data_IF_539956128874
#
_entry.id   IF_539956128874
#
_cell.length_a   1.000
_cell.length_b   1.000
_cell.length_c   1.000
_cell.angle_alpha   90.00
_cell.angle_beta   90.00
_cell.angle_gamma   90.00
#
_symmetry.space_group_name_H-M   'P 1'
#
loop_
_entity.id
_entity.type
_entity.pdbx_description
1 polymer ?
#
# COMPACT_ATOMS: atom_id res chain seq x y z
N UNK A 1 23.75 -10.49 33.59
CA UNK A 1 22.99 -11.06 32.45
C UNK A 1 21.68 -10.99 32.91
N UNK A 2 20.40 -9.61 32.38
CA UNK A 2 18.94 -9.78 31.91
C UNK A 2 18.72 -10.78 31.76
N UNK A 3 17.71 -11.61 32.17
CA UNK A 3 16.44 -12.87 31.46
C UNK A 3 16.61 -12.89 30.12
N UNK A 4 17.12 -13.65 29.55
CA UNK A 4 16.82 -13.79 27.83
C UNK A 4 14.96 -13.37 28.14
N UNK A 5 14.95 -12.76 26.65
CA UNK A 5 13.42 -12.57 26.34
C UNK A 5 12.67 -13.62 25.31
N UNK A 6 12.03 -14.36 25.67
CA UNK A 6 11.23 -15.80 24.79
C UNK A 6 10.44 -15.21 23.39
N UNK A 7 11.26 -15.59 22.40
CA UNK A 7 9.81 -15.45 20.91
C UNK A 7 9.73 -16.74 20.93
N UNK A 8 8.21 -16.46 20.63
CA UNK A 8 7.64 -17.89 19.59
C UNK A 8 7.16 -16.97 17.97
N UNK A 9 7.44 -18.10 16.97
CA UNK A 9 7.28 -17.69 16.00
C UNK A 9 6.41 -18.83 15.14
N UNK A 10 5.02 -17.43 14.66
CA UNK A 10 4.12 -17.80 13.60
C UNK A 10 4.26 -18.09 12.35
N UNK A 11 5.36 -18.92 11.63
CA UNK A 11 5.66 -19.10 10.46
C UNK A 11 7.12 -19.19 10.28
N UNK A 12 7.54 -19.54 9.98
CA UNK A 12 9.00 -20.34 9.01
C UNK A 12 9.48 -20.67 7.87
N UNK A 13 8.51 -19.67 6.37
CA UNK A 13 8.83 -19.57 5.24
C UNK A 13 9.54 -18.78 5.26
N UNK A 14 9.53 -17.86 3.54
CA UNK A 14 11.08 -17.31 3.41
C UNK A 14 11.21 -15.87 4.31
N UNK A 15 10.30 -15.47 4.79
CA UNK A 15 10.72 -14.29 5.70
C UNK A 15 10.47 -14.46 7.19
N UNK A 16 9.90 -15.61 7.20
CA UNK A 16 10.28 -16.47 9.40
C UNK A 16 11.81 -17.17 8.81
N UNK A 17 12.66 -17.67 8.06
CA UNK A 17 13.36 -18.59 7.86
C UNK A 17 14.90 -17.12 8.16
N UNK A 18 14.64 -15.87 7.16
CA UNK A 18 15.23 -14.83 7.54
C UNK A 18 15.56 -14.19 8.36
N UNK A 19 14.16 -14.11 9.12
CA UNK A 19 13.99 -14.12 10.79
C UNK A 19 15.04 -14.90 11.79
N UNK A 20 15.01 -16.02 11.53
CA UNK A 20 15.73 -16.51 12.31
C UNK A 20 17.01 -16.76 12.25
N UNK A 21 17.49 -16.80 10.98
CA UNK A 21 18.64 -16.50 10.49
C UNK A 21 19.24 -15.05 10.83
N UNK A 22 18.93 -14.02 10.87
CA UNK A 22 19.43 -12.65 11.15
C UNK A 22 19.80 -12.66 12.94
N UNK A 23 18.43 -13.47 13.70
CA UNK A 23 18.48 -13.20 15.34
C UNK A 23 19.80 -14.16 15.29
N UNK A 24 20.04 -15.20 14.83
CA UNK A 24 21.20 -16.02 15.44
C UNK A 24 22.75 -15.07 14.90
N UNK A 25 22.42 -14.70 13.73
CA UNK A 25 23.83 -14.16 13.18
C UNK A 25 24.08 -12.90 13.58
N UNK A 26 23.11 -12.00 14.31
CA UNK A 26 23.38 -10.87 15.43
C UNK A 26 23.13 -10.84 16.58
N UNK A 27 23.34 -12.09 17.25
CA UNK A 27 22.67 -12.20 18.62
C UNK A 27 23.04 -11.81 19.47
N UNK A 28 24.60 -11.50 19.63
CA UNK A 28 25.39 -10.47 20.17
C UNK A 28 24.85 -9.15 20.23
N UNK A 29 24.96 -8.72 19.05
CA UNK A 29 24.45 -7.32 18.72
C UNK A 29 23.38 -6.85 19.39
N UNK A 30 22.11 -7.65 18.20
CA UNK A 30 20.66 -7.69 19.16
C UNK A 30 20.71 -7.13 20.86
N UNK A 31 21.43 -8.17 21.69
CA UNK A 31 21.34 -8.37 22.50
C UNK A 31 21.94 -6.89 23.09
N UNK A 32 22.93 -6.70 23.00
CA UNK A 32 23.23 -5.12 23.14
C UNK A 32 22.53 -3.94 23.03
N UNK A 33 21.78 -3.76 21.73
CA UNK A 33 20.51 -3.11 21.47
C UNK A 33 19.29 -3.33 22.32
N UNK A 34 19.16 -4.44 22.72
CA UNK A 34 17.51 -4.44 23.21
C UNK A 34 18.42 -4.22 25.06
N UNK A 35 19.30 -5.05 25.29
CA UNK A 35 19.63 -5.07 26.68
C UNK A 35 19.57 -6.19 27.60
N UNK A 36 18.96 -7.15 26.76
CA UNK A 36 18.86 -8.78 27.03
C UNK A 36 19.42 -9.27 26.03
N UNK A 37 19.81 -11.31 26.40
CA UNK A 37 19.81 -11.78 24.67
C UNK A 37 18.14 -12.64 24.32
N UNK A 38 18.07 -12.78 23.23
CA UNK A 38 16.94 -12.88 22.61
C UNK A 38 17.05 -14.87 22.66
N UNK A 39 15.91 -15.45 22.97
CA UNK A 39 16.02 -16.88 22.40
C UNK A 39 14.65 -17.31 22.33
N UNK A 40 14.51 -18.27 20.87
CA UNK A 40 13.26 -18.46 20.36
C UNK A 40 13.15 -19.83 21.14
N UNK A 41 11.97 -19.69 21.34
CA UNK A 41 11.17 -20.45 22.56
C UNK A 41 9.97 -21.78 21.55
N UNK A 42 10.17 -21.27 20.43
CA UNK A 42 9.63 -22.37 19.41
C UNK A 42 9.26 -21.68 18.22
N UNK A 43 8.63 -22.42 16.92
CA UNK A 43 8.12 -22.20 16.04
C UNK A 43 7.22 -22.94 15.23
N UNK A 44 6.38 -22.33 15.23
CA UNK A 44 4.85 -22.83 15.17
C UNK A 44 4.97 -23.43 13.38
N UNK A 45 4.98 -24.09 12.80
CA UNK A 45 4.59 -24.35 11.22
C UNK A 45 3.75 -25.56 10.59
N UNK A 46 3.22 -25.46 9.86
CA UNK A 46 2.20 -26.82 9.21
C UNK A 46 2.82 -28.49 8.67
N UNK A 47 3.93 -27.93 8.69
CA UNK A 47 4.93 -29.24 8.15
C UNK A 47 6.54 -29.15 8.97
N UNK A 48 6.61 -29.71 10.21
CA UNK A 48 7.37 -29.63 10.68
C UNK A 48 9.04 -30.30 9.74
N UNK A 49 8.36 -31.37 9.70
CA UNK A 49 9.53 -32.58 8.79
C UNK A 49 10.63 -31.43 7.25
N UNK A 50 9.18 -30.57 7.06
CA UNK A 50 10.15 -30.01 5.44
C UNK A 50 11.54 -29.32 5.74
N UNK A 51 12.56 -29.73 5.30
CA UNK A 51 13.91 -28.98 5.36
C UNK A 51 13.69 -27.65 5.55
N UNK A 52 14.52 -26.48 5.68
CA UNK A 52 14.39 -25.29 6.17
C UNK A 52 16.09 -24.89 6.30
N UNK A 53 16.25 -23.61 5.52
CA UNK A 53 17.76 -23.33 5.61
C UNK A 53 17.57 -22.63 7.06
N UNK A 54 17.37 -22.92 7.93
CA UNK A 54 18.04 -22.07 9.11
C UNK A 54 18.85 -23.30 10.19
N UNK A 55 19.56 -22.32 11.02
CA UNK A 55 20.00 -23.20 12.05
C UNK A 55 19.41 -22.92 13.80
N UNK A 56 18.40 -24.07 13.44
CA UNK A 56 18.09 -24.07 15.15
C UNK A 56 17.47 -25.45 15.33
N UNK A 57 17.07 -25.81 16.58
CA UNK A 57 17.13 -27.20 17.09
C UNK A 57 15.85 -27.67 16.82
N UNK A 58 15.70 -28.47 16.00
CA UNK A 58 14.43 -29.29 15.76
C UNK A 58 13.40 -29.18 16.15
N UNK A 59 13.79 -29.76 17.52
CA UNK A 59 12.46 -29.61 18.51
C UNK A 59 11.81 -28.08 19.49
N UNK A 60 12.41 -27.69 17.99
CA UNK A 60 11.49 -25.70 18.51
C UNK A 60 10.61 -26.08 17.72
N UNK A 61 10.27 -27.36 16.76
CA UNK A 61 9.16 -26.57 15.27
C UNK A 61 8.06 -27.34 15.86
N UNK A 62 7.19 -27.17 16.14
CA UNK A 62 5.61 -27.68 16.64
C UNK A 62 4.70 -27.65 15.57
N UNK A 63 3.40 -28.19 15.56
CA UNK A 63 1.92 -27.80 14.55
C UNK A 63 0.99 -27.34 15.60
N UNK A 64 1.36 -27.17 16.92
CA UNK A 64 0.39 -26.94 17.45
C UNK A 64 0.53 -25.34 17.85
N UNK A 65 0.13 -24.83 17.26
CA UNK A 65 0.32 -22.87 17.18
C UNK A 65 -0.46 -22.31 18.22
N UNK A 66 -1.39 -23.04 18.61
CA UNK A 66 -2.48 -22.65 19.76
C UNK A 66 -1.90 -22.96 21.23
N UNK A 67 -1.19 -24.23 21.58
CA UNK A 67 -0.38 -24.45 22.70
C UNK A 67 1.09 -23.10 22.55
N UNK A 68 1.50 -22.83 21.89
CA UNK A 68 2.61 -21.83 21.59
C UNK A 68 2.55 -20.85 21.84
N UNK A 69 1.42 -20.32 21.38
CA UNK A 69 0.91 -18.53 21.95
C UNK A 69 0.25 -18.33 23.45
N UNK A 70 -0.23 -20.51 23.69
CA UNK A 70 -0.64 -19.88 25.01
C UNK A 70 0.18 -19.80 26.48
N UNK A 71 1.75 -20.33 25.96
CA UNK A 71 2.88 -20.08 26.68
C UNK A 71 2.73 -18.77 27.79
N UNK A 72 3.15 -19.38 28.80
CA UNK A 72 3.22 -18.29 29.99
C UNK A 72 4.67 -17.10 30.16
N UNK A 73 5.50 -18.32 29.38
CA UNK A 73 7.30 -18.00 29.32
C UNK A 73 7.33 -16.93 28.15
N UNK A 74 6.43 -17.01 27.40
CA UNK A 74 6.40 -16.63 25.91
C UNK A 74 6.54 -14.66 25.94
N UNK A 75 7.83 -13.55 25.49
CA UNK A 75 7.43 -12.68 25.91
C UNK A 75 7.23 -11.82 24.68
N UNK A 76 7.31 -12.04 23.50
CA UNK A 76 6.84 -11.48 22.34
C UNK A 76 6.39 -13.10 21.38
N UNK A 77 5.27 -12.71 20.43
CA UNK A 77 4.50 -13.02 19.43
C UNK A 77 5.52 -12.57 17.88
N UNK A 78 6.06 -13.18 17.45
CA UNK A 78 6.41 -12.90 15.71
C UNK A 78 5.50 -13.79 14.56
N UNK A 79 4.57 -13.07 14.05
CA UNK A 79 3.63 -13.89 13.00
C UNK A 79 4.09 -13.53 11.98
N UNK A 80 4.05 -14.56 11.06
CA UNK A 80 4.51 -14.17 9.07
C UNK A 80 3.79 -15.50 8.44
N UNK A 81 2.74 -15.84 9.28
CA UNK A 81 1.70 -17.30 8.38
C UNK A 81 0.87 -16.83 7.45
N UNK A 82 0.46 -14.95 7.98
CA UNK A 82 -0.51 -14.83 6.77
C UNK A 82 -1.89 -15.03 6.99
N UNK A 83 -3.13 -14.22 6.28
CA UNK A 83 -4.29 -15.04 6.43
C UNK A 83 -4.73 -14.31 7.55
N UNK A 84 -6.26 -14.40 8.06
CA UNK A 84 -7.08 -13.81 8.55
C UNK A 84 -7.08 -14.61 9.82
N UNK A 85 -8.17 -16.15 9.75
CA UNK A 85 -7.85 -17.14 10.35
C UNK A 85 -7.08 -18.30 10.36
N UNK A 86 -5.94 -19.26 11.22
CA UNK A 86 -5.85 -19.02 12.34
C UNK A 86 -5.33 -17.70 13.20
N UNK A 87 -4.35 -16.88 12.22
CA UNK A 87 -3.85 -15.71 13.05
C UNK A 87 -4.57 -15.05 13.53
N UNK A 88 -5.27 -14.20 13.69
CA UNK A 88 -6.51 -13.32 14.25
C UNK A 88 -6.59 -14.02 15.59
N UNK A 89 -7.24 -15.21 15.77
CA UNK A 89 -7.31 -15.70 17.40
C UNK A 89 -5.90 -16.37 17.99
N UNK A 90 -4.85 -16.36 17.11
CA UNK A 90 -3.83 -16.56 17.91
C UNK A 90 -3.23 -15.53 18.49
N UNK A 91 -3.08 -14.44 17.70
CA UNK A 91 -2.79 -13.31 18.37
C UNK A 91 -3.50 -12.30 19.42
N UNK A 92 -5.12 -12.70 19.12
CA UNK A 92 -5.49 -12.01 20.42
C UNK A 92 -5.15 -12.58 21.56
N UNK A 93 -5.20 -13.81 21.42
CA UNK A 93 -4.60 -14.96 22.52
C UNK A 93 -2.82 -14.43 23.06
N UNK A 94 -2.45 -14.03 22.18
CA UNK A 94 -1.15 -14.02 22.73
C UNK A 94 -0.75 -12.44 23.31
N UNK A 95 -1.63 -11.65 22.96
CA UNK A 95 -1.84 -10.33 23.60
C UNK A 95 -2.54 -10.11 24.96
N UNK A 96 -3.72 -10.52 24.69
CA UNK A 96 -4.30 -11.03 26.11
C UNK A 96 -3.71 -11.49 27.11
N UNK A 97 -2.69 -12.19 26.75
CA UNK A 97 -1.98 -12.92 28.06
C UNK A 97 -0.86 -12.20 28.20
N UNK A 98 -0.92 -11.08 27.54
CA UNK A 98 0.56 -10.54 27.90
C UNK A 98 2.14 -10.75 27.24
N UNK A 99 1.54 -11.06 26.10
CA UNK A 99 2.89 -11.20 24.97
C UNK A 99 2.52 -9.91 24.04
N UNK A 100 3.78 -9.78 23.73
CA UNK A 100 3.99 -8.52 22.85
C UNK A 100 3.76 -9.01 21.18
N UNK A 101 3.43 -8.47 20.49
CA UNK A 101 3.44 -9.04 18.93
C UNK A 101 3.92 -8.42 17.76
N UNK A 102 4.47 -8.84 17.09
CA UNK A 102 4.85 -8.58 15.84
C UNK A 102 4.31 -8.85 14.55
N UNK A 103 4.05 -8.63 13.80
CA UNK A 103 3.14 -8.79 12.64
C UNK A 103 3.53 -8.39 11.25
N UNK A 104 3.53 -9.28 10.43
CA UNK A 104 3.52 -8.66 8.82
C UNK A 104 2.71 -8.86 7.90
N UNK A 105 1.22 -9.24 8.77
CA UNK A 105 0.04 -9.28 8.13
C UNK A 105 -0.86 -8.46 8.23
N UNK A 106 -0.54 -7.87 6.63
CA UNK A 106 -1.30 -7.04 6.13
C UNK A 106 -2.68 -6.82 5.87
N UNK A 107 -3.35 -8.27 5.49
CA UNK A 107 -4.80 -8.78 5.31
C UNK A 107 -5.42 -8.67 6.41
N UNK A 108 -5.11 -9.03 7.89
CA UNK A 108 -5.75 -9.13 9.10
C UNK A 108 -5.56 -7.95 9.44
N UNK A 109 -4.52 -6.79 9.52
CA UNK A 109 -4.54 -5.59 10.00
C UNK A 109 -5.57 -4.52 9.45
N UNK A 110 -5.61 -4.85 8.04
CA UNK A 110 -6.43 -3.98 6.81
C UNK A 110 -8.21 -4.78 7.15
N UNK A 111 -8.29 -5.74 7.45
CA UNK A 111 -9.79 -5.97 7.12
C UNK A 111 -10.06 -6.14 9.57
N UNK A 112 -8.84 -6.63 10.27
CA UNK A 112 -9.46 -6.12 11.58
C UNK A 112 -8.57 -6.03 12.42
N UNK A 113 -7.92 -5.00 11.82
CA UNK A 113 -6.54 -4.43 13.10
C UNK A 113 -7.08 -4.32 14.23
N UNK A 114 -8.38 -3.45 14.26
CA UNK A 114 -9.14 -3.04 15.28
C UNK A 114 -9.30 -4.03 16.76
N UNK A 115 -9.77 -5.24 16.48
CA UNK A 115 -9.18 -6.37 17.24
C UNK A 115 -8.34 -6.46 18.13
N UNK A 116 -7.30 -6.48 17.07
CA UNK A 116 -5.84 -6.54 17.74
C UNK A 116 -5.24 -5.60 18.65
N UNK A 117 -5.83 -4.28 17.98
CA UNK A 117 -5.00 -3.12 18.92
C UNK A 117 -5.95 -2.91 20.15
N UNK A 118 -7.08 -3.53 19.77
CA UNK A 118 -8.09 -3.35 21.54
C UNK A 118 -7.74 -4.84 22.36
N UNK A 119 -7.00 -5.87 22.32
CA UNK A 119 -6.75 -6.93 22.10
C UNK A 119 -4.98 -7.02 23.20
N UNK A 120 -4.50 -5.91 22.14
CA UNK A 120 -3.20 -5.08 23.33
C UNK A 120 -3.33 -4.18 24.11
N UNK A 121 -4.08 -3.46 24.40
CA UNK A 121 -4.74 -2.49 24.63
C UNK A 121 -5.11 -3.07 26.56
N UNK A 122 -6.02 -4.46 26.32
CA UNK A 122 -6.59 -5.15 27.70
C UNK A 122 -5.44 -5.98 27.57
N UNK A 123 -4.42 -6.86 27.36
CA UNK A 123 -3.53 -7.15 27.58
C UNK A 123 -2.07 -6.39 28.16
N UNK A 124 -2.54 -5.11 27.96
CA UNK A 124 -1.57 -4.27 28.66
C UNK A 124 -0.13 -4.24 27.84
N UNK A 125 0.36 -4.77 26.34
CA UNK A 125 1.00 -5.12 25.49
C UNK A 125 1.24 -4.36 24.15
N UNK A 126 2.53 -4.41 23.59
CA UNK A 126 2.44 -4.01 22.32
C UNK A 126 2.10 -4.82 20.80
N UNK A 127 1.38 -4.03 20.10
CA UNK A 127 1.10 -4.85 18.53
C UNK A 127 2.37 -3.39 17.88
N UNK A 128 3.25 -4.20 16.87
CA UNK A 128 4.07 -3.84 15.95
C UNK A 128 3.84 -4.00 14.86
N UNK A 129 3.77 -3.48 13.71
CA UNK A 129 3.52 -4.21 12.87
C UNK A 129 4.22 -3.26 11.16
N UNK A 130 5.56 -2.90 11.35
CA UNK A 130 6.14 -2.09 9.90
C UNK A 130 6.19 -2.98 8.38
N UNK A 131 6.43 -4.48 8.86
CA UNK A 131 6.50 -5.32 7.94
C UNK A 131 5.11 -5.62 7.20
N UNK A 132 4.72 -5.01 7.60
CA UNK A 132 3.19 -5.25 7.05
C UNK A 132 3.03 -4.16 5.42
N UNK A 133 3.41 -3.25 5.60
CA UNK A 133 3.48 -2.06 4.43
C UNK A 133 4.58 -1.77 3.77
N UNK A 134 5.25 -1.58 2.73
CA UNK A 134 6.10 -1.58 2.11
C UNK A 134 7.48 -2.06 2.29
N UNK A 135 7.79 -3.32 3.13
CA UNK A 135 8.52 -4.72 3.08
C UNK A 135 9.70 -3.77 4.17
N UNK A 136 10.87 -3.17 3.46
CA UNK A 136 12.13 -2.98 4.40
C UNK A 136 11.68 -1.23 4.29
N UNK A 137 10.91 -0.89 3.70
CA UNK A 137 10.95 1.00 4.06
C UNK A 137 10.71 1.61 5.76
N UNK A 138 11.03 2.01 6.71
CA UNK A 138 10.41 2.19 8.16
C UNK A 138 9.81 3.45 7.66
N UNK A 139 8.43 3.45 7.41
CA UNK A 139 7.10 3.91 7.57
C UNK A 139 6.20 4.19 8.55
N UNK A 140 5.91 3.02 8.96
CA UNK A 140 4.59 2.83 9.98
C UNK A 140 5.13 3.85 11.47
N UNK A 141 6.40 3.63 11.83
CA UNK A 141 6.59 3.68 12.93
C UNK A 141 6.93 5.66 12.95
N UNK A 142 7.68 6.11 11.56
CA UNK A 142 7.82 7.95 11.01
C UNK A 142 6.33 7.87 11.79
N UNK A 143 5.68 7.59 10.40
CA UNK A 143 4.00 7.92 11.10
C UNK A 143 3.41 8.35 12.45
N UNK A 144 3.53 7.06 13.16
CA UNK A 144 2.51 6.84 14.45
C UNK A 144 3.67 7.95 15.57
N UNK A 145 4.91 8.11 15.27
CA UNK A 145 6.49 8.31 16.20
C UNK A 145 6.92 9.99 15.85
N UNK A 146 7.29 9.64 14.78
CA UNK A 146 8.15 11.15 14.17
C UNK A 146 7.48 12.03 14.02
N UNK A 147 6.79 11.93 13.13
CA UNK A 147 5.26 12.52 12.73
C UNK A 147 3.93 12.81 13.52
N UNK A 148 4.01 12.47 15.07
CA UNK A 148 2.46 12.03 16.17
C UNK A 148 2.80 14.11 16.37
N UNK A 149 3.59 14.58 16.29
CA UNK A 149 3.37 16.11 16.62
C UNK A 149 3.04 17.35 15.02
N UNK A 150 2.81 16.39 14.08
CA UNK A 150 2.19 16.85 13.00
C UNK A 150 0.97 16.45 12.74
N UNK A 151 0.56 17.19 11.56
CA UNK A 151 -0.83 17.03 10.38
C UNK A 151 -0.38 16.65 9.31
N UNK A 152 -0.54 15.21 9.49
CA UNK A 152 -0.81 14.32 7.43
C UNK A 152 -1.76 14.74 6.86
N UNK A 153 -1.60 15.74 5.91
CA UNK A 153 -2.96 16.09 4.75
C UNK A 153 -3.09 15.03 3.53
N UNK A 154 -1.76 13.99 3.32
CA UNK A 154 -2.12 13.37 1.95
C UNK A 154 -0.61 12.27 2.60
N UNK A 155 -1.26 11.12 1.83
CA UNK A 155 0.08 9.94 1.81
C UNK A 155 -0.77 9.25 0.42
N UNK A 156 0.35 9.47 -0.93
CA UNK A 156 0.36 8.84 -1.72
C UNK A 156 1.50 7.53 -1.89
N UNK A 157 1.52 6.28 -2.68
CA UNK A 157 2.08 5.13 -2.35
C UNK A 157 2.13 4.60 -3.58
N UNK A 158 3.05 4.46 -4.07
CA UNK A 158 3.92 3.18 -4.97
C UNK A 158 3.88 2.20 -4.34
N UNK A 159 3.19 1.34 -3.71
CA UNK A 159 3.05 0.03 -2.18
C UNK A 159 2.88 -1.52 -2.73
N UNK A 160 3.04 -1.22 -4.23
CA UNK A 160 3.11 -2.67 -4.70
C UNK A 160 4.11 -2.64 -6.05
N UNK A 161 5.33 -4.13 -5.75
CA UNK A 161 6.10 -3.84 -6.84
C UNK A 161 6.04 -4.40 -7.85
N UNK A 162 5.15 -5.61 -7.80
CA UNK A 162 4.74 -6.57 -9.10
C UNK A 162 4.13 -5.42 -10.18
N UNK A 163 3.18 -4.79 -9.73
CA UNK A 163 2.23 -3.75 -11.07
C UNK A 163 3.12 -2.19 -10.98
N UNK A 164 4.36 -2.17 -10.27
CA UNK A 164 5.36 -0.58 -10.87
C UNK A 164 6.41 -1.34 -11.62
N UNK A 165 6.49 -2.31 -11.60
CA UNK A 165 7.70 -3.16 -12.85
C UNK A 165 6.79 -3.64 -14.25
N UNK A 166 5.73 -3.86 -13.77
CA UNK A 166 4.96 -3.88 -14.86
C UNK A 166 4.61 -2.94 -16.00
N UNK A 167 4.08 -1.91 -15.15
CA UNK A 167 4.12 -0.45 -15.74
C UNK A 167 5.18 0.18 -16.29
N UNK A 168 6.58 0.08 -15.42
CA UNK A 168 8.11 0.60 -15.66
C UNK A 168 8.22 0.04 -16.85
N UNK A 169 7.83 -1.78 -17.49
CA UNK A 169 8.25 -2.41 -18.64
C UNK A 169 7.60 -1.77 -19.84
N UNK A 170 6.19 -1.36 -19.04
CA UNK A 170 5.28 -1.09 -20.57
C UNK A 170 6.20 0.61 -20.87
N UNK A 171 6.15 1.14 -20.00
CA UNK A 171 6.63 2.69 -20.18
C UNK A 171 7.97 2.81 -20.91
N UNK A 172 9.28 1.53 -20.59
CA UNK A 172 10.58 1.78 -21.08
C UNK A 172 10.73 1.05 -22.36
N UNK A 173 9.54 0.14 -22.97
CA UNK A 173 9.86 -0.54 -24.00
C UNK A 173 8.72 -0.71 -24.67
N UNK A 174 7.90 -0.18 -24.67
CA UNK A 174 6.63 0.04 -25.65
C UNK A 174 5.48 -1.17 -25.20
N UNK A 175 6.26 -2.59 -24.48
CA UNK A 175 5.33 -3.81 -24.42
C UNK A 175 4.09 -3.72 -23.72
N UNK A 176 3.21 -4.55 -24.49
CA UNK A 176 1.77 -4.56 -23.99
C UNK A 176 1.75 -4.71 -22.16
N UNK A 177 0.43 -4.80 -21.69
CA UNK A 177 0.68 -5.40 -20.40
C UNK A 177 0.98 -7.10 -20.45
N UNK A 178 0.03 -7.72 -21.44
CA UNK A 178 0.11 -9.27 -21.02
C UNK A 178 1.50 -9.75 -20.96
N UNK A 179 2.82 -9.09 -21.93
CA UNK A 179 3.81 -9.23 -22.31
C UNK A 179 5.11 -9.39 -21.12
N UNK A 180 4.28 -8.06 -20.42
CA UNK A 180 5.07 -7.29 -19.35
C UNK A 180 4.51 -7.99 -17.77
N UNK A 181 3.82 -8.95 -17.87
CA UNK A 181 3.50 -9.43 -16.87
C UNK A 181 3.83 -10.87 -17.18
N UNK A 182 3.83 -11.76 -17.99
CA UNK A 182 4.97 -12.50 -18.36
C UNK A 182 6.09 -12.69 -18.10
N UNK A 183 6.67 -11.52 -18.34
CA UNK A 183 8.96 -11.45 -17.95
C UNK A 183 8.26 -11.18 -16.20
N UNK A 184 6.98 -10.69 -15.70
CA UNK A 184 7.40 -10.25 -14.29
C UNK A 184 7.31 -11.60 -13.60
N UNK A 185 6.64 -12.82 -14.32
CA UNK A 185 6.82 -13.67 -14.06
C UNK A 185 7.42 -14.77 -13.76
N UNK A 186 8.07 -14.34 -15.27
CA UNK A 186 9.22 -15.57 -15.36
C UNK A 186 10.80 -14.98 -14.09
N UNK A 187 10.82 -13.59 -13.95
CA UNK A 187 11.51 -13.17 -12.88
C UNK A 187 10.69 -13.14 -11.42
N UNK A 188 9.79 -13.80 -11.49
CA UNK A 188 9.01 -13.97 -9.82
C UNK A 188 8.79 -12.78 -8.89
N UNK A 189 8.74 -11.81 -10.23
CA UNK A 189 7.88 -10.52 -9.51
C UNK A 189 6.04 -10.75 -9.46
N UNK A 190 5.71 -12.08 -10.13
CA UNK A 190 4.22 -11.87 -9.89
C UNK A 190 3.89 -13.47 -10.07
N UNK A 191 3.52 -14.15 -9.13
CA UNK A 191 2.90 -15.49 -9.02
C UNK A 191 2.24 -15.75 -10.32
N UNK A 192 1.69 -17.33 -9.97
CA UNK A 192 0.90 -17.69 -11.48
C UNK A 192 -0.44 -16.95 -11.72
N UNK A 193 -0.99 -17.27 -10.13
CA UNK A 193 -2.23 -16.28 -10.11
C UNK A 193 -1.71 -14.67 -9.64
N UNK A 194 -1.89 -13.53 -10.54
CA UNK A 194 -1.45 -12.13 -10.48
C UNK A 194 -2.41 -11.13 -9.58
N UNK A 195 -3.73 -11.65 -9.59
CA UNK A 195 -5.14 -10.90 -9.45
C UNK A 195 -4.63 -10.63 -7.98
N UNK A 196 -3.90 -10.45 -6.95
CA UNK A 196 -3.83 -9.88 -5.88
C UNK A 196 -3.53 -8.57 -6.36
N UNK A 197 -2.47 -8.52 -7.09
CA UNK A 197 -1.59 -7.62 -7.37
C UNK A 197 -2.12 -6.51 -8.36
N UNK A 198 -2.28 -7.43 -9.58
CA UNK A 198 -2.71 -6.56 -11.26
C UNK A 198 -3.89 -5.72 -10.66
N UNK A 199 -5.16 -6.55 -10.01
CA UNK A 199 -6.31 -5.73 -9.74
C UNK A 199 -6.30 -4.78 -8.26
N UNK A 200 -4.87 -4.76 -8.01
CA UNK A 200 -4.72 -3.72 -6.58
C UNK A 200 -5.10 -4.05 -4.95
N UNK A 201 -5.86 -5.20 -5.18
CA UNK A 201 -6.16 -5.78 -4.01
C UNK A 201 -4.93 -5.55 -2.44
N UNK A 202 -3.83 -6.00 -2.99
CA UNK A 202 -2.41 -5.43 -2.31
C UNK A 202 -2.33 -4.64 -2.08
N UNK A 203 -2.63 -3.37 -2.95
CA UNK A 203 -2.13 -2.07 -2.62
C UNK A 203 -3.36 -1.55 -1.90
N UNK A 204 -4.59 -1.86 -1.95
CA UNK A 204 -5.68 -1.40 -1.26
C UNK A 204 -5.70 -1.88 0.07
N UNK A 205 -5.28 -3.24 0.60
CA UNK A 205 -5.09 -3.29 2.08
C UNK A 205 -3.84 -2.59 2.75
N UNK A 206 -3.00 -2.13 1.83
CA UNK A 206 -1.61 -1.41 2.71
C UNK A 206 -2.01 0.25 2.75
N UNK A 207 -2.74 0.35 1.28
CA UNK A 207 -3.69 2.03 1.54
C UNK A 207 -4.96 2.15 2.73
N UNK A 208 -5.13 0.90 2.98
CA UNK A 208 -6.31 1.17 4.26
C UNK A 208 -5.14 1.39 5.77
N UNK A 209 -4.41 0.72 5.73
CA UNK A 209 -3.60 0.66 7.45
C UNK A 209 -2.46 2.17 7.18
N UNK A 210 -2.83 2.53 5.99
CA UNK A 210 -2.08 4.06 6.04
C UNK A 210 -2.54 4.91 6.55
N UNK A 211 -4.11 5.04 5.68
CA UNK A 211 -4.51 5.55 5.87
C UNK A 211 -5.28 5.96 7.45
N UNK A 212 -5.78 4.74 8.23
CA UNK A 212 -5.64 4.51 9.80
C UNK A 212 -4.89 5.43 10.27
N UNK A 213 -3.30 4.69 9.68
CA UNK A 213 -2.05 5.34 11.04
C UNK A 213 -2.18 6.90 10.61
N UNK A 214 -2.00 7.84 9.40
CA UNK A 214 -1.98 8.58 9.20
C UNK A 214 -3.27 9.93 9.69
N UNK A 215 -4.43 9.28 9.80
CA UNK A 215 -5.64 9.86 9.76
C UNK A 215 -6.35 10.05 10.84
N UNK A 216 -5.77 9.02 12.01
CA UNK A 216 -6.40 8.62 13.57
C UNK A 216 -7.76 7.76 13.14
N UNK A 217 -8.03 7.26 12.09
CA UNK A 217 -9.46 7.13 11.72
C UNK A 217 -9.35 5.55 11.59
N UNK A 218 -10.40 4.68 11.73
CA UNK A 218 -10.91 3.37 11.27
C UNK A 218 -10.64 3.41 9.87
N UNK A 219 -10.44 2.49 9.29
CA UNK A 219 -10.29 2.36 7.19
C UNK A 219 -10.16 0.81 7.13
N UNK A 220 -10.85 0.20 6.59
CA UNK A 220 -10.59 -1.31 6.40
C UNK A 220 -10.40 -1.24 4.56
N UNK A 221 -10.31 -2.40 3.89
CA UNK A 221 -9.46 -2.74 2.86
C UNK A 221 -10.94 -2.35 1.71
N UNK A 222 -12.34 -2.77 2.60
CA UNK A 222 -13.41 -2.53 1.76
C UNK A 222 -14.07 -1.10 1.86
N UNK A 223 -13.49 0.00 2.65
CA UNK A 223 -13.79 1.19 2.61
C UNK A 223 -12.68 2.00 1.01
N UNK A 224 -11.72 1.13 0.66
CA UNK A 224 -11.18 1.36 -0.54
C UNK A 224 -11.44 1.46 -1.97
N UNK A 225 -11.48 3.17 -2.55
CA UNK A 225 -12.03 2.61 -3.47
C UNK A 225 -10.60 2.20 -4.71
N UNK A 226 -10.82 1.19 -5.17
CA UNK A 226 -9.95 0.05 -6.43
C UNK A 226 -10.07 -0.48 -7.35
N UNK A 227 -9.52 0.14 -8.51
CA UNK A 227 -8.88 -0.14 -9.80
C UNK A 227 -7.39 -0.26 -9.88
N UNK A 228 -7.73 -1.69 -10.86
CA UNK A 228 -6.37 -2.20 -11.17
C UNK A 228 -5.65 -1.73 -12.74
N UNK A 229 -4.50 -2.44 -13.05
CA UNK A 229 -3.80 -2.25 -14.40
C UNK A 229 -3.90 -2.98 -15.01
N UNK A 230 -4.81 -4.06 -15.19
CA UNK A 230 -4.89 -4.73 -16.51
C UNK A 230 -6.09 -4.57 -17.20
N UNK A 231 -6.73 -3.01 -17.40
CA UNK A 231 -6.87 -2.63 -18.34
C UNK A 231 -6.14 -1.30 -19.07
N UNK A 232 -4.99 -1.01 -18.18
CA UNK A 232 -4.02 -0.12 -18.95
C UNK A 232 -3.11 -0.76 -20.39
N UNK A 233 -3.61 -0.20 -21.29
CA UNK A 233 -2.96 -0.40 -22.38
C UNK A 233 -1.42 0.36 -22.79
N UNK A 234 -0.87 -0.48 -23.52
CA UNK A 234 0.16 0.30 -23.98
C UNK A 234 0.16 1.90 -24.71
N UNK A 235 -1.05 1.87 -25.52
CA UNK A 235 -1.48 3.32 -25.80
C UNK A 235 -1.49 4.35 -24.90
N UNK A 236 -2.54 4.05 -23.53
CA UNK A 236 -2.22 4.77 -22.36
C UNK A 236 -1.10 5.44 -21.56
N UNK A 237 0.03 4.33 -21.81
CA UNK A 237 1.31 4.86 -21.66
C UNK A 237 1.94 5.71 -22.42
N UNK A 238 1.35 5.62 -23.71
CA UNK A 238 2.20 6.37 -24.79
C UNK A 238 1.83 7.86 -24.49
N UNK A 239 -0.03 8.05 -24.48
CA UNK A 239 -0.69 9.22 -24.33
C UNK A 239 0.33 10.08 -22.91
N UNK A 240 0.48 9.09 -21.62
CA UNK A 240 0.98 9.67 -20.85
C UNK A 240 2.43 10.13 -20.45
N UNK A 241 3.13 9.87 -21.68
CA UNK A 241 4.93 10.11 -22.04
C UNK A 241 4.81 11.50 -22.41
N UNK A 242 3.87 11.64 -24.35
CA UNK A 242 3.81 12.65 -24.99
C UNK A 242 2.83 14.02 -23.64
N UNK A 243 2.51 13.72 -22.87
CA UNK A 243 2.07 14.80 -22.19
C UNK A 243 2.99 15.03 -21.09
N UNK A 244 4.48 14.37 -20.61
CA UNK A 244 5.54 14.41 -20.42
C UNK A 244 5.20 14.17 -18.59
N UNK A 245 4.31 12.80 -18.75
CA UNK A 245 4.22 12.11 -17.42
C UNK A 245 4.11 10.59 -17.55
N UNK A 246 4.34 9.83 -16.75
CA UNK A 246 3.80 8.43 -16.74
C UNK A 246 2.88 7.52 -15.79
N UNK A 247 2.65 6.74 -16.32
CA UNK A 247 1.34 5.75 -15.27
C UNK A 247 2.24 5.04 -14.33
N UNK A 248 1.39 5.35 -12.64
CA UNK A 248 1.75 4.34 -11.79
C UNK A 248 0.53 3.96 -11.28
N UNK A 249 0.31 2.66 -10.53
CA UNK A 249 -0.43 2.31 -9.80
C UNK A 249 -0.50 2.78 -8.58
N UNK A 250 -1.42 4.05 -8.01
CA UNK A 250 -1.10 4.94 -6.84
C UNK A 250 -2.37 4.49 -5.69
N UNK A 251 -1.92 4.39 -4.49
CA UNK A 251 -2.19 4.64 -3.28
C UNK A 251 -2.38 5.61 -2.86
N UNK A 252 -3.39 6.56 -2.26
CA UNK A 252 -3.78 7.43 -1.87
C UNK A 252 -4.98 8.16 -1.15
N UNK A 253 -4.06 8.35 0.11
CA UNK A 253 -5.50 8.25 1.33
C UNK A 253 -4.99 10.17 1.15
N UNK A 254 -6.40 10.84 1.58
CA UNK A 254 -6.27 12.06 1.68
C UNK A 254 -7.32 12.87 2.86
N UNK A 255 -7.03 13.50 3.65
CA UNK A 255 -7.82 14.72 3.99
C UNK A 255 -8.25 15.86 3.51
N UNK A 256 -9.51 15.48 3.58
CA UNK A 256 -10.24 17.02 2.40
C UNK A 256 -11.69 16.94 3.29
N UNK A 257 -12.52 18.00 3.08
CA UNK A 257 -13.86 18.08 3.27
C UNK A 257 -14.73 17.60 2.32
N UNK A 258 -15.76 17.11 2.81
CA UNK A 258 -17.22 16.62 2.32
C UNK A 258 -17.76 17.63 1.40
N UNK A 259 -19.07 16.75 0.87
CA UNK A 259 -20.12 18.12 0.34
C UNK A 259 -20.24 18.87 1.09
N UNK A 260 -20.69 18.75 2.54
CA UNK A 260 -21.09 19.56 3.68
C UNK A 260 -19.85 20.40 4.04
N UNK A 261 -19.00 20.13 4.07
CA UNK A 261 -17.99 20.46 4.72
C UNK A 261 -17.13 20.62 5.71
N UNK A 262 -17.69 18.91 6.22
CA UNK A 262 -16.83 18.44 6.84
C UNK A 262 -15.69 17.40 6.43
N UNK A 263 -14.07 17.80 7.51
CA UNK A 263 -13.39 16.96 7.62
C UNK A 263 -13.78 14.96 7.57
N UNK A 264 -13.09 14.71 6.16
CA UNK A 264 -13.19 13.39 5.68
C UNK A 264 -12.06 12.61 5.18
N UNK A 265 -12.34 11.13 4.97
CA UNK A 265 -11.03 10.57 4.66
C UNK A 265 -11.18 10.16 3.09
N UNK A 266 -10.86 10.46 2.10
CA UNK A 266 -10.88 9.29 0.61
C UNK A 266 -9.32 8.83 0.87
N UNK A 267 -9.92 7.44 0.85
CA UNK A 267 -8.77 6.39 -0.34
C UNK A 267 -9.38 5.63 -1.36
N UNK A 268 -8.06 5.53 -1.94
CA UNK A 268 -8.49 4.89 -3.24
C UNK A 268 -6.97 4.35 -3.57
N UNK A 269 -7.17 3.41 -4.54
CA UNK A 269 -5.91 2.73 -5.63
C UNK A 269 -6.11 2.79 -6.84
N UNK A 270 -5.86 3.68 -7.57
CA UNK A 270 -6.22 3.36 -8.79
C UNK A 270 -4.66 4.06 -9.68
N UNK A 271 -4.26 3.28 -11.64
CA UNK A 271 -3.72 4.01 -12.33
C UNK A 271 -3.61 5.56 -12.73
N UNK A 272 -2.83 6.41 -12.49
CA UNK A 272 -2.83 7.92 -12.63
C UNK A 272 -1.84 7.80 -13.57
N UNK A 273 -1.62 9.15 -13.94
CA UNK A 273 -0.74 9.97 -14.88
C UNK A 273 -0.09 10.54 -13.59
N UNK A 274 1.37 10.34 -13.51
CA UNK A 274 1.83 11.27 -12.57
C UNK A 274 3.14 12.53 -13.68
N UNK A 275 3.07 13.40 -13.73
CA UNK A 275 3.94 14.24 -14.13
C UNK A 275 5.47 13.84 -13.82
N UNK A 276 6.42 14.23 -14.71
CA UNK A 276 8.01 13.54 -14.61
C UNK A 276 8.80 14.41 -13.47
N UNK A 277 7.90 15.52 -13.26
CA UNK A 277 8.61 16.41 -12.02
C UNK A 277 8.24 15.99 -10.77
N UNK A 278 6.88 15.06 -10.61
CA UNK A 278 6.73 14.77 -9.20
C UNK A 278 7.80 13.63 -9.08
N UNK A 279 8.33 14.10 -7.54
CA UNK A 279 9.82 12.38 -6.93
C UNK A 279 8.91 10.93 -7.22
N UNK A 280 7.81 10.90 -7.03
CA UNK A 280 6.88 9.37 -7.30
C UNK A 280 7.57 8.80 -9.14
N UNK A 281 7.48 9.67 -9.91
CA UNK A 281 7.59 9.56 -11.20
C UNK A 281 9.09 8.56 -11.44
N UNK A 282 10.12 8.79 -11.00
CA UNK A 282 11.36 8.62 -10.54
C UNK A 282 11.38 7.01 -10.41
N UNK A 283 10.46 6.37 -9.51
CA UNK A 283 10.44 5.05 -8.66
C UNK A 283 10.14 3.84 -10.29
N UNK A 284 11.00 3.19 -10.18
CA UNK A 284 10.97 2.35 -11.22
C UNK A 284 10.89 1.15 -10.80
N UNK A 285 10.99 -0.16 -11.62
CA UNK A 285 11.08 -1.68 -11.43
C UNK A 285 10.73 -1.93 -10.20
N UNK A 286 10.71 -2.91 -9.55
CA UNK A 286 9.91 -3.27 -8.22
C UNK A 286 9.91 -2.69 -7.19
N UNK A 287 10.74 -1.41 -7.28
CA UNK A 287 10.45 -0.70 -5.83
C UNK A 287 9.49 0.27 -5.65
N UNK A 288 9.50 0.34 -4.27
CA UNK A 288 8.38 1.32 -3.47
C UNK A 288 8.59 2.81 -2.95
N UNK A 289 7.80 3.50 -2.85
CA UNK A 289 7.82 4.34 -2.07
C UNK A 289 6.66 5.03 -1.84
N UNK A 290 6.59 6.07 -0.57
CA UNK A 290 5.44 6.89 0.07
C UNK A 290 5.83 8.09 0.26
N UNK A 291 5.20 9.06 -0.24
CA UNK A 291 5.24 10.44 -0.46
C UNK A 291 3.89 10.89 0.59
N UNK A 292 4.77 11.65 1.05
CA UNK A 292 3.62 12.22 2.54
C UNK A 292 3.73 13.59 2.53
N UNK A 293 2.46 14.15 2.61
CA UNK A 293 2.50 15.80 2.89
C UNK A 293 1.90 15.87 4.20
N UNK A 294 2.67 16.76 4.83
CA UNK A 294 2.66 17.15 5.64
C UNK A 294 2.30 18.75 6.52
N UNK A 295 1.61 19.36 7.50
CA UNK A 295 1.37 20.84 7.28
C UNK A 295 3.03 21.66 8.19
N UNK A 296 3.94 20.84 8.85
CA UNK A 296 5.02 21.60 9.36
C UNK A 296 5.89 20.61 8.58
N UNK A 297 6.33 19.43 8.46
CA UNK A 297 7.39 18.90 7.81
C UNK A 297 7.34 18.90 6.27
N UNK A 298 6.37 19.74 5.67
CA UNK A 298 5.89 19.56 4.04
C UNK A 298 6.47 18.01 3.80
N UNK A 299 6.98 18.37 3.02
CA UNK A 299 6.87 16.54 1.53
C UNK A 299 8.21 16.05 2.04
N UNK A 300 7.31 15.04 1.89
CA UNK A 300 8.75 13.23 2.93
C UNK A 300 8.56 12.61 1.61
N UNK A 301 9.48 11.83 1.07
CA UNK A 301 9.24 10.79 0.72
C UNK A 301 10.32 8.95 1.24
N UNK A 302 9.51 8.56 1.40
CA UNK A 302 10.39 7.37 1.85
C UNK A 302 10.36 6.05 0.63
N UNK A 303 11.47 5.72 0.20
CA UNK A 303 12.11 4.76 -0.89
C UNK A 303 12.70 3.67 -0.40
N UNK A 304 12.43 2.54 -1.02
CA UNK A 304 13.03 1.29 -0.80
C UNK A 304 12.54 0.00 -1.41
N UNK A 305 12.89 -1.37 -1.20
CA UNK A 305 12.47 -2.85 -1.46
C UNK A 305 11.24 -2.66 -0.49
N UNK A 306 9.76 -2.75 -1.53
CA UNK A 306 8.76 -3.18 -0.87
C UNK A 306 8.30 -4.32 -0.43
N UNK A 307 9.64 -5.81 -0.69
CA UNK A 307 9.71 -7.01 -0.74
C UNK A 307 10.25 -7.77 -0.53
N UNK A 308 10.25 -8.68 -0.36
CA UNK A 308 11.42 -10.12 0.27
C UNK A 308 11.83 -10.46 1.23
N UNK A 309 12.60 -11.58 1.16
CA UNK A 309 12.47 -12.61 2.71
C UNK A 309 13.78 -11.74 3.50
N UNK A 310 14.21 -11.10 3.42
CA UNK A 310 15.63 -10.46 4.21
C UNK A 310 15.34 -9.04 4.55
N UNK A 311 14.52 -8.40 3.24
CA UNK A 311 13.98 -6.50 3.59
C UNK A 311 12.95 -7.04 4.71
N UNK A 312 11.96 -7.67 4.46
CA UNK A 312 10.84 -7.83 5.47
C UNK A 312 11.05 -8.16 6.54
N UNK A 313 12.24 -9.42 6.33
CA UNK A 313 12.98 -9.47 7.91
C UNK A 313 13.37 -8.41 8.99
N UNK A 314 13.80 -7.64 8.19
CA UNK A 314 14.80 -6.39 8.80
C UNK A 314 13.60 -5.47 9.00
N UNK A 315 12.24 -5.39 9.12
CA UNK A 315 11.18 -4.66 9.34
C UNK A 315 10.86 -5.37 10.60
N UNK A 316 10.39 -6.51 10.78
CA UNK A 316 10.19 -7.85 11.56
C UNK A 316 11.03 -7.15 12.86
N UNK A 317 12.52 -7.05 12.77
CA UNK A 317 13.33 -7.32 13.75
C UNK A 317 13.57 -5.92 13.80
N UNK A 318 13.64 -4.69 13.83
CA UNK A 318 13.04 -3.60 14.08
C UNK A 318 12.14 -3.16 15.02
N UNK A 319 10.98 -3.92 14.47
CA UNK A 319 9.47 -3.97 15.63
C UNK A 319 10.26 -4.88 16.87
N UNK A 320 10.67 -6.18 16.64
CA UNK A 320 11.62 -6.79 17.60
C UNK A 320 12.03 -6.05 18.80
N UNK A 321 12.95 -5.32 18.29
CA UNK A 321 14.24 -4.50 18.73
C UNK A 321 13.24 -3.45 20.35
N UNK A 322 12.39 -2.67 18.86
CA UNK A 322 11.24 -1.43 19.94
C UNK A 322 10.68 -2.31 21.12
N UNK A 323 9.82 -3.50 20.57
CA UNK A 323 8.90 -4.12 21.41
C UNK A 323 9.48 -4.26 23.09
N UNK A 324 11.05 -5.10 22.89
CA UNK A 324 12.03 -5.66 23.95
C UNK A 324 12.52 -4.84 24.40
N UNK A 325 12.56 -3.64 23.62
CA UNK A 325 12.92 -2.40 24.85
C UNK A 325 12.26 -1.97 25.57
N UNK A 326 10.72 -1.94 25.03
CA UNK A 326 9.58 -1.34 25.99
C UNK A 326 9.00 -2.18 27.01
N UNK A 327 9.02 -3.61 26.54
CA UNK A 327 8.88 -4.50 27.73
C UNK A 327 10.20 -4.31 29.03
N UNK A 328 11.58 -4.50 28.64
CA UNK A 328 12.45 -4.21 29.42
C UNK A 328 12.18 -2.64 30.39
N UNK A 329 11.64 -2.08 30.48
CA UNK A 329 11.69 -0.95 30.86
C UNK A 329 10.24 -0.52 31.57
N UNK A 330 9.30 -1.45 31.38
CA UNK A 330 8.04 -1.00 31.60
C UNK A 330 7.24 -0.43 31.00
N UNK A 331 7.64 0.03 29.79
CA UNK A 331 7.05 1.47 28.51
C UNK A 331 6.35 0.27 27.53
N UNK A 332 5.51 1.40 27.36
CA UNK A 332 4.80 0.73 25.71
C UNK A 332 5.03 2.17 24.54
N UNK A 333 4.75 1.14 23.27
CA UNK A 333 5.07 1.92 22.33
C UNK A 333 3.60 2.72 21.78
N UNK A 334 3.52 3.52 21.02
CA UNK A 334 2.08 4.09 20.43
C UNK A 334 1.55 3.03 20.46
N UNK A 335 0.13 2.83 20.80
CA UNK A 335 -0.87 2.32 20.62
C UNK A 335 -1.95 2.57 19.62
N UNK A 336 -3.48 1.94 19.57
CA UNK A 336 -4.78 2.54 18.34
C UNK A 336 -4.34 4.34 19.13
N UNK A 337 -4.41 4.66 17.28
CA UNK A 337 -4.35 6.42 17.49
C UNK A 337 -5.93 6.48 17.03
N UNK A 338 -6.86 5.78 16.60
CA UNK A 338 -8.06 5.60 16.41
C UNK A 338 -9.06 6.79 16.81
N UNK A 339 -8.91 7.85 16.97
CA UNK A 339 -9.60 8.58 17.95
C UNK A 339 -10.05 9.66 17.01
N UNK A 340 -10.07 10.25 15.87
CA UNK A 340 -10.31 11.16 15.19
C UNK A 340 -12.21 10.70 14.73
N UNK A 341 -12.42 8.97 13.91
CA UNK A 341 -13.51 8.76 13.77
C UNK A 341 -14.49 9.71 12.43
N UNK A 342 -13.06 9.94 11.31
CA UNK A 342 -13.48 10.70 10.13
C UNK A 342 -14.30 9.80 9.34
N UNK A 343 -15.24 10.32 9.11
CA UNK A 343 -16.38 9.43 7.70
C UNK A 343 -15.18 9.57 6.45
N UNK A 344 -15.15 8.14 5.66
CA UNK A 344 -14.96 7.62 4.59
C UNK A 344 -15.80 8.59 3.56
N UNK A 345 -15.19 9.42 2.72
CA UNK A 345 -15.34 10.18 1.18
C UNK A 345 -16.15 9.26 0.75
N UNK A 346 -17.24 8.93 -0.06
CA UNK A 346 -16.81 7.94 -1.68
C UNK A 346 -16.18 8.66 -2.62
N UNK A 347 -15.67 7.94 -3.46
CA UNK A 347 -15.08 8.07 -4.43
C UNK A 347 -15.42 9.39 -5.30
N UNK A 348 -16.45 9.11 -6.37
CA UNK A 348 -17.59 10.27 -6.78
C UNK A 348 -17.56 11.67 -6.32
N UNK A 349 -17.11 11.99 -4.73
CA UNK A 349 -16.87 13.22 -4.41
C UNK A 349 -15.49 13.49 -4.04
N UNK A 350 -14.64 12.83 -4.67
CA UNK A 350 -13.22 12.92 -4.66
C UNK A 350 -12.96 13.51 -5.96
N UNK A 351 -12.00 15.01 -5.69
CA UNK A 351 -12.02 16.30 -6.39
C UNK A 351 -10.16 15.94 -6.77
N UNK A 352 -10.29 15.43 -8.57
CA UNK A 352 -9.61 14.60 -9.11
C UNK A 352 -9.81 15.57 -10.85
N UNK A 353 -8.61 15.27 -11.60
CA UNK A 353 -8.39 15.65 -12.97
C UNK A 353 -8.34 14.06 -14.08
N UNK A 354 -9.05 14.06 -15.21
CA UNK A 354 -9.22 13.68 -16.22
C UNK A 354 -7.81 13.72 -17.18
N UNK A 355 -7.24 12.66 -18.35
CA UNK A 355 -6.70 12.66 -19.03
C UNK A 355 -7.47 12.29 -20.02
N UNK A 356 -8.35 12.73 -20.89
CA UNK A 356 -9.27 12.17 -21.87
C UNK A 356 -8.90 11.69 -23.24
N UNK A 357 -8.21 10.67 -24.10
CA UNK A 357 -8.30 10.64 -25.70
C UNK A 357 -9.10 10.22 -26.19
N UNK A 358 -9.51 11.04 -27.24
CA UNK A 358 -10.57 10.39 -28.09
C UNK A 358 -9.89 10.66 -29.69
N UNK A 359 -10.85 9.05 -29.88
CA UNK A 359 -10.48 9.19 -31.54
C UNK A 359 -11.85 9.65 -32.31
N UNK A 360 -12.17 10.92 -33.00
CA UNK A 360 -12.81 11.87 -33.74
C UNK A 360 -12.67 11.72 -34.66
N UNK A 361 -13.81 12.62 -35.85
CA UNK A 361 -14.10 12.70 -37.04
C UNK A 361 -13.15 14.08 -37.06
N UNK A 362 -12.28 14.11 -37.99
CA UNK A 362 -11.78 15.67 -38.14
C UNK A 362 -12.34 16.42 -39.21
N UNK A 363 -13.46 17.18 -38.26
CA UNK A 363 -14.05 17.85 -39.15
C UNK A 363 -14.86 19.05 -38.45
N UNK A 364 -15.08 20.51 -39.07
CA UNK A 364 -16.00 21.51 -38.44
C UNK A 364 -16.94 21.39 -37.13
N UNK A 365 -17.12 21.82 -36.08
CA UNK A 365 -17.87 21.76 -34.98
C UNK A 365 -17.60 20.25 -34.17
N UNK A 366 -16.68 19.47 -34.54
CA UNK A 366 -16.44 18.38 -33.31
C UNK A 366 -16.05 18.98 -32.09
N UNK A 367 -14.92 19.32 -31.98
CA UNK A 367 -14.32 20.21 -30.71
C UNK A 367 -15.21 21.28 -30.27
N UNK A 368 -16.45 21.48 -30.51
CA UNK A 368 -17.66 22.63 -30.14
C UNK A 368 -18.05 21.46 -29.27
N UNK A 369 -18.62 20.41 -30.19
CA UNK A 369 -19.95 19.39 -29.45
C UNK A 369 -19.01 18.62 -28.12
N UNK A 370 -17.88 18.65 -28.22
CA UNK A 370 -16.87 17.95 -27.17
C UNK A 370 -17.20 18.77 -26.47
N UNK A 371 -16.60 20.06 -26.18
CA UNK A 371 -16.69 21.12 -25.47
C UNK A 371 -18.07 21.37 -24.73
N UNK A 372 -19.11 21.14 -25.38
CA UNK A 372 -20.52 21.04 -24.86
C UNK A 372 -20.57 19.66 -24.02
N UNK A 373 -20.44 18.89 -24.00
CA UNK A 373 -20.41 17.48 -23.10
C UNK A 373 -20.20 17.97 -22.07
N UNK A 374 -18.31 18.45 -22.00
CA UNK A 374 -17.72 18.81 -20.87
C UNK A 374 -18.12 20.11 -19.96
N UNK A 375 -18.88 21.25 -20.70
CA UNK A 375 -19.84 22.45 -19.95
C UNK A 375 -21.11 21.44 -19.46
N UNK A 376 -22.22 20.53 -19.92
CA UNK A 376 -23.51 20.38 -19.02
C UNK A 376 -22.66 19.80 -17.89
N UNK A 377 -21.58 18.67 -17.52
CA UNK A 377 -21.47 18.49 -16.17
C UNK A 377 -20.60 19.54 -15.36
N UNK A 378 -20.22 20.44 -16.04
CA UNK A 378 -19.75 21.90 -15.12
C UNK A 378 -18.14 21.43 -15.33
N UNK A 379 -17.49 20.93 -15.53
CA UNK A 379 -16.32 20.11 -16.55
C UNK A 379 -15.45 21.47 -17.25
N UNK A 380 -14.10 22.05 -16.29
CA UNK A 380 -13.47 22.80 -16.98
C UNK A 380 -12.49 22.14 -17.69
N UNK A 381 -12.26 22.39 -18.89
CA UNK A 381 -10.95 21.85 -20.36
C UNK A 381 -9.40 22.57 -19.58
N UNK A 382 -8.38 21.88 -19.06
CA UNK A 382 -7.27 23.01 -19.03
C UNK A 382 -6.51 22.90 -20.41
N UNK A 383 -6.10 21.91 -20.72
CA UNK A 383 -5.76 21.69 -22.53
C UNK A 383 -6.02 20.69 -23.04
N UNK A 384 -6.17 21.01 -24.54
CA UNK A 384 -6.78 20.07 -25.40
C UNK A 384 -5.58 20.37 -26.71
N UNK A 385 -5.33 19.02 -27.34
CA UNK A 385 -3.95 18.86 -28.39
C UNK A 385 -5.13 17.89 -29.09
N UNK A 386 -4.75 18.07 -30.30
CA UNK A 386 -5.26 17.53 -31.42
C UNK A 386 -4.62 17.25 -32.79
N UNK A 387 -4.40 15.79 -33.20
CA UNK A 387 -3.32 15.77 -34.27
C UNK A 387 -4.42 14.87 -35.49
N UNK A 388 -4.29 15.45 -36.92
CA UNK A 388 -5.37 14.89 -37.55
C UNK A 388 -4.58 13.68 -38.18
N UNK A 389 -4.91 12.73 -38.94
CA UNK A 389 -4.62 11.89 -39.71
C UNK A 389 -5.79 12.09 -40.75
N UNK A 390 -5.89 12.38 -42.02
CA UNK A 390 -7.04 12.33 -43.21
C UNK A 390 -8.10 12.92 -42.12
N UNK A 391 -9.04 12.17 -42.92
CA UNK A 391 -10.19 12.12 -42.09
C UNK A 391 -10.28 12.08 -40.47
N UNK A 392 -9.65 11.13 -39.98
CA UNK A 392 -9.63 11.25 -39.05
C UNK A 392 -8.68 12.27 -37.82
N UNK A 393 -8.88 12.34 -36.39
CA UNK A 393 -8.28 12.53 -35.35
C UNK A 393 -8.35 12.29 -33.88
N UNK A 394 -6.99 12.15 -33.54
CA UNK A 394 -7.18 12.17 -31.98
C UNK A 394 -6.99 13.14 -31.59
N UNK A 395 -7.36 13.87 -29.98
CA UNK A 395 -8.23 14.78 -29.75
C UNK A 395 -7.79 14.42 -28.57
N UNK A 396 -6.77 15.01 -27.23
CA UNK A 396 -6.23 14.79 -26.34
C UNK A 396 -6.49 16.04 -25.56
N UNK A 397 -7.42 15.70 -24.24
CA UNK A 397 -7.92 16.67 -23.53
C UNK A 397 -7.26 16.21 -21.73
N UNK A 398 -6.94 16.92 -20.97
CA UNK A 398 -6.86 17.43 -19.78
C UNK A 398 -7.99 18.39 -18.81
N UNK A 399 -8.33 17.89 -18.02
CA UNK A 399 -9.71 18.59 -17.54
C UNK A 399 -8.84 19.69 -16.05
N UNK A 400 -9.50 20.20 -15.58
CA UNK A 400 -9.57 20.95 -14.62
C UNK A 400 -9.74 20.33 -13.52
N UNK A 401 -9.84 20.48 -11.79
CA UNK A 401 -10.20 19.74 -10.76
C UNK A 401 -11.57 19.83 -11.06
N UNK A 402 -12.38 18.62 -10.67
CA UNK A 402 -13.82 18.34 -10.70
C UNK A 402 -13.92 17.55 -9.79
N UNK A 403 -15.23 17.36 -9.44
CA UNK A 403 -15.54 15.61 -8.63
C UNK A 403 -16.02 14.12 -10.02
N UNK A 404 -14.88 13.25 -9.23
CA UNK A 404 -14.78 11.88 -10.04
C UNK A 404 -15.98 12.15 -10.49
N UNK A 405 -17.48 12.01 -9.79
CA UNK A 405 -18.65 11.76 -10.79
C UNK A 405 -18.77 12.78 -11.57
N UNK A 406 -18.54 13.61 -11.64
CA UNK A 406 -19.03 14.91 -13.09
C UNK A 406 -18.42 14.58 -14.25
N UNK A 407 -16.40 14.13 -13.86
CA UNK A 407 -15.85 13.73 -14.65
C UNK A 407 -16.15 12.22 -15.35
N UNK A 408 -16.71 11.20 -14.64
CA UNK A 408 -17.43 9.94 -15.44
C UNK A 408 -18.34 10.31 -16.13
N UNK A 409 -19.13 11.23 -15.11
CA UNK A 409 -20.84 11.65 -16.03
C UNK A 409 -20.14 12.33 -17.62
N UNK A 410 -19.33 13.07 -17.71
CA UNK A 410 -18.70 13.43 -19.05
C UNK A 410 -18.40 12.97 -20.16
N UNK A 411 -17.74 11.24 -19.41
CA UNK A 411 -16.97 10.61 -20.16
C UNK A 411 -18.31 9.81 -20.80
N UNK A 412 -18.99 9.17 -20.16
CA UNK A 412 -20.27 8.61 -20.73
C UNK A 412 -20.99 9.61 -22.07
N UNK A 413 -21.22 10.99 -21.42
CA UNK A 413 -21.92 11.44 -22.73
C UNK A 413 -21.11 11.77 -23.45
N UNK A 414 -19.59 11.79 -23.58
CA UNK A 414 -18.91 11.55 -24.89
C UNK A 414 -18.82 10.60 -25.60
N UNK A 415 -19.07 8.98 -25.04
CA UNK A 415 -18.94 7.92 -25.56
C UNK A 415 -20.28 8.14 -26.37
N UNK A 416 -21.43 9.07 -26.35
CA UNK A 416 -23.01 8.78 -26.82
C UNK A 416 -22.64 9.59 -28.10
N UNK A 417 -22.10 10.75 -28.17
CA UNK A 417 -21.54 11.38 -29.57
C UNK A 417 -20.88 11.33 -30.66
N UNK A 418 -22.25 11.20 -31.41
CA UNK A 418 -22.00 10.78 -33.15
C UNK A 418 -20.36 10.91 -33.69
N UNK A 419 -19.78 12.05 -33.08
CA UNK A 419 -18.52 12.57 -33.83
C UNK A 419 -17.44 12.22 -32.97
N UNK A 420 -17.60 11.17 -32.14
CA UNK A 420 -16.75 10.50 -30.82
C UNK A 420 -16.93 9.14 -31.56
N UNK A 421 -15.55 8.45 -32.44
CA UNK A 421 -15.80 7.21 -32.45
C UNK A 421 -15.50 6.22 -31.76
N UNK A 422 -14.37 6.64 -30.97
CA UNK A 422 -13.61 6.06 -29.92
C UNK A 422 -13.20 6.95 -28.55
N UNK A 423 -13.74 6.24 -27.27
CA UNK A 423 -12.97 6.68 -26.24
C UNK A 423 -11.62 6.03 -26.12
N UNK A 424 -10.35 6.33 -26.30
CA UNK A 424 -9.14 5.69 -26.65
C UNK A 424 -8.61 5.21 -25.68
N UNK A 425 -8.46 6.25 -24.47
CA UNK A 425 -7.92 6.67 -23.15
C UNK A 425 -8.86 6.99 -22.25
N UNK A 426 -8.94 6.52 -20.85
CA UNK A 426 -9.37 7.80 -19.68
C UNK A 426 -8.39 6.99 -18.80
N UNK A 427 -8.20 8.31 -17.85
CA UNK A 427 -6.98 8.20 -17.17
C UNK A 427 -6.78 9.27 -16.14
N UNK A 428 -7.16 9.15 -15.01
CA UNK A 428 -6.86 10.35 -13.85
C UNK A 428 -5.26 10.87 -13.85
N UNK A 429 -5.09 12.22 -13.47
CA UNK A 429 -4.14 13.04 -13.27
C UNK A 429 -3.92 13.30 -12.33
N UNK A 430 -2.72 13.12 -11.48
CA UNK A 430 -2.05 13.14 -9.77
C UNK A 430 -0.93 14.39 -10.29
N UNK A 431 -1.05 14.75 -8.55
CA UNK A 431 0.77 15.21 -8.70
C UNK A 431 1.03 16.75 -9.56
N UNK A 432 -0.12 16.88 -9.91
CA UNK A 432 -0.29 18.56 -10.67
C UNK A 432 -0.92 19.63 -9.51
N UNK A 433 -0.11 20.43 -8.98
CA UNK A 433 -1.08 21.41 -8.31
C UNK A 433 -0.02 22.27 -7.11
N UNK A 434 0.25 23.13 -8.04
CA UNK A 434 0.49 24.56 -7.29
C UNK A 434 0.43 25.72 -8.11
#
# INVERSE_FOLDING_TARGET
MSKPLKIAMLGCGVVGSEVVRLIGAHSGDLAQRIGAPLEIAGIAVRRPQRSRDVAVDPSLFTTDSAALVAREDVDVVIEVIGGIEPARSLLVTALERGASVVTANKALLAEDGGTLYDAARRGNTDLYCEASVAGAIPLLRPLRESLAGDRVNRVIGIVNGTTNYILTKMDSTGASFSDALEEAQALGYAEADPSADVDGFDAAAKAAILAGLAFHTRVTAADVHREGISDVTAGDVASARDMGGVVKLLAIAERAPDRNGRESVGVRVHPAILPLSHPLAGVRDAYNAVFIEADAAGQLMFYGRGAGGAPTASAVLGDLVAVCRNRLSGARGAGDSSYAALPIRPMGETITRYHVSLDVADKAGVLASIAQAFAVHDVSIQTVRQEGHGDDATLDLVTHDATDAALSATVEELRQLDVVRAVASVMRVEGGGA
#
